data_IF_669987121352
#
_entry.id   IF_669987121352
#
_cell.length_a   1.000
_cell.length_b   1.000
_cell.length_c   1.000
_cell.angle_alpha   90.00
_cell.angle_beta   90.00
_cell.angle_gamma   90.00
#
_symmetry.space_group_name_H-M   'P 1'
#
loop_
_entity.id
_entity.type
_entity.pdbx_description
1 polymer ?
#
# COMPACT_ATOMS: atom_id res chain seq x y z
N UNK A 1 21.68 -14.68 -35.78
CA UNK A 1 19.69 -14.74 -35.77
C UNK A 1 19.17 -15.98 -34.70
N UNK A 2 19.46 -17.19 -34.48
CA UNK A 2 18.74 -18.08 -33.20
C UNK A 2 18.93 -17.21 -31.84
N UNK A 3 19.53 -16.67 -31.40
CA UNK A 3 19.53 -15.78 -30.16
C UNK A 3 18.71 -14.86 -30.04
N UNK A 4 18.80 -14.09 -31.34
CA UNK A 4 17.42 -12.82 -30.91
C UNK A 4 16.21 -13.22 -31.24
N UNK A 5 16.11 -14.45 -32.00
CA UNK A 5 14.21 -14.51 -32.21
C UNK A 5 14.26 -15.74 -30.30
N UNK A 6 15.48 -16.20 -29.65
CA UNK A 6 15.13 -16.76 -28.53
C UNK A 6 14.98 -15.72 -27.71
N UNK A 7 15.58 -14.79 -27.80
CA UNK A 7 15.49 -13.49 -26.79
C UNK A 7 13.95 -12.61 -26.40
N UNK A 8 13.48 -12.59 -27.86
CA UNK A 8 12.26 -12.36 -28.21
C UNK A 8 11.09 -13.13 -27.81
N UNK A 9 10.93 -14.59 -27.54
CA UNK A 9 9.93 -15.32 -27.15
C UNK A 9 10.33 -15.53 -25.56
N UNK A 10 11.44 -15.33 -24.78
CA UNK A 10 11.40 -15.30 -23.72
C UNK A 10 10.24 -13.79 -22.97
N UNK A 11 10.80 -12.79 -23.69
CA UNK A 11 9.91 -11.59 -23.66
C UNK A 11 8.54 -11.82 -23.46
N UNK A 12 8.12 -12.10 -24.40
CA UNK A 12 6.63 -12.52 -25.10
C UNK A 12 5.99 -13.19 -23.90
N UNK A 13 6.68 -14.27 -23.76
CA UNK A 13 6.34 -14.94 -22.49
C UNK A 13 5.95 -14.30 -21.40
N UNK A 14 6.76 -13.51 -20.70
CA UNK A 14 7.20 -12.97 -19.60
C UNK A 14 5.87 -11.67 -19.17
N UNK A 15 5.33 -10.73 -20.69
CA UNK A 15 4.31 -10.21 -20.45
C UNK A 15 3.14 -10.92 -20.32
N UNK A 16 3.05 -11.74 -20.46
CA UNK A 16 1.90 -12.70 -20.53
C UNK A 16 1.17 -13.52 -19.00
N UNK A 17 2.04 -13.10 -18.02
CA UNK A 17 1.89 -13.31 -16.35
C UNK A 17 1.71 -12.49 -15.87
N UNK A 18 1.78 -10.99 -16.74
CA UNK A 18 0.94 -9.73 -15.77
C UNK A 18 -0.25 -10.21 -15.57
N UNK A 19 -0.74 -10.56 -14.25
CA UNK A 19 -1.81 -10.60 -13.80
C UNK A 19 -2.58 -8.80 -13.50
N UNK A 20 -3.45 -8.00 -13.79
CA UNK A 20 -3.83 -7.22 -13.71
C UNK A 20 -4.36 -7.07 -12.19
N UNK A 21 -4.07 -6.61 -11.41
CA UNK A 21 -4.33 -6.25 -9.91
C UNK A 21 -6.00 -5.45 -10.28
N UNK A 22 -7.03 -6.53 -10.00
CA UNK A 22 -8.38 -6.06 -10.50
C UNK A 22 -8.83 -5.63 -9.03
N UNK A 23 -8.92 -4.67 -8.84
CA UNK A 23 -9.70 -4.18 -7.87
C UNK A 23 -11.23 -3.35 -8.73
N UNK A 24 -12.28 -3.99 -7.33
CA UNK A 24 -13.49 -3.28 -8.16
C UNK A 24 -13.45 -2.16 -7.76
N UNK A 25 -13.85 -0.64 -8.95
CA UNK A 25 -14.04 0.37 -8.89
C UNK A 25 -15.91 0.67 -8.73
N UNK A 26 -15.90 0.93 -7.55
CA UNK A 26 -16.94 1.18 -7.00
C UNK A 26 -17.97 2.44 -7.84
N UNK A 27 -17.32 3.45 -7.75
CA UNK A 27 -17.55 4.90 -9.11
C UNK A 27 -16.95 5.11 -9.69
N UNK A 28 -17.00 5.93 -11.23
CA UNK A 28 -16.26 6.65 -11.52
C UNK A 28 -17.43 8.14 -11.64
N UNK A 29 -16.48 8.89 -12.37
CA UNK A 29 -16.51 10.55 -12.91
C UNK A 29 -15.05 10.84 -13.52
N UNK A 30 -15.53 11.83 -14.25
CA UNK A 30 -14.32 12.73 -14.47
C UNK A 30 -13.19 13.17 -13.74
N UNK A 31 -13.46 13.22 -12.53
CA UNK A 31 -12.82 13.82 -11.43
C UNK A 31 -12.13 12.69 -11.14
N UNK A 32 -12.04 11.33 -11.04
CA UNK A 32 -11.83 10.19 -10.40
C UNK A 32 -12.69 9.33 -10.36
N UNK A 33 -12.12 8.20 -9.17
CA UNK A 33 -13.02 6.95 -9.07
C UNK A 33 -12.69 6.51 -7.58
N UNK A 34 -13.82 5.63 -7.26
CA UNK A 34 -13.92 4.94 -6.13
C UNK A 34 -13.57 3.30 -5.84
N UNK A 35 -12.47 3.39 -5.00
CA UNK A 35 -12.25 1.90 -4.95
C UNK A 35 -12.61 1.13 -3.24
N UNK A 36 -13.28 0.44 -3.26
CA UNK A 36 -13.60 -0.29 -2.28
C UNK A 36 -13.14 -1.96 -1.70
N UNK A 37 -12.60 -1.78 -0.55
CA UNK A 37 -12.13 -3.14 0.03
C UNK A 37 -12.74 -3.48 1.20
N UNK A 38 -13.25 -4.27 1.13
CA UNK A 38 -13.98 -4.83 2.12
C UNK A 38 -13.55 -6.56 2.16
N UNK A 39 -13.58 -6.66 3.59
CA UNK A 39 -13.11 -8.14 4.10
C UNK A 39 -13.40 -8.30 5.55
N UNK A 40 -14.17 -9.35 5.64
CA UNK A 40 -14.59 -10.32 6.97
C UNK A 40 -13.56 -10.23 7.82
N UNK A 41 -13.83 -9.67 9.41
CA UNK A 41 -12.34 -10.75 10.08
C UNK A 41 -13.00 -11.16 11.50
N UNK A 42 -12.29 -12.24 11.65
CA UNK A 42 -12.89 -13.07 12.76
C UNK A 42 -12.52 -12.39 14.19
N UNK A 43 -12.64 -10.64 14.61
CA UNK A 43 -12.18 -10.02 15.55
C UNK A 43 -13.06 -8.78 15.85
N UNK A 44 -12.99 -9.02 17.33
CA UNK A 44 -14.11 -7.77 17.28
C UNK A 44 -13.81 -6.45 17.37
N UNK A 45 -14.15 -5.44 17.02
CA UNK A 45 -14.23 -4.12 16.43
C UNK A 45 -13.38 -3.47 17.08
N UNK A 46 -12.87 -3.86 18.31
CA UNK A 46 -12.09 -2.86 19.02
C UNK A 46 -10.67 -3.29 18.92
N UNK A 47 -10.24 -4.70 18.91
CA UNK A 47 -9.62 -5.03 18.16
C UNK A 47 -8.79 -5.01 16.71
N UNK A 48 -9.99 -5.01 15.76
CA UNK A 48 -10.14 -4.55 14.43
C UNK A 48 -9.37 -3.17 14.48
N UNK A 49 -10.23 -2.24 14.79
CA UNK A 49 -9.60 -0.82 15.00
C UNK A 49 -8.47 -0.68 15.95
N UNK A 50 -7.80 -0.77 17.18
CA UNK A 50 -6.70 -1.17 17.32
C UNK A 50 -5.58 -1.53 16.53
N UNK A 51 -5.58 -2.91 15.57
CA UNK A 51 -4.61 -2.98 14.93
C UNK A 51 -4.43 -2.38 13.43
N UNK A 52 -5.46 -1.69 12.94
CA UNK A 52 -5.83 -0.12 12.54
C UNK A 52 -4.66 0.88 12.61
N UNK A 53 -4.99 1.08 14.19
CA UNK A 53 -3.96 2.24 14.40
C UNK A 53 -2.27 1.98 14.58
N UNK A 54 -2.43 0.54 14.93
CA UNK A 54 -1.06 -0.06 14.94
C UNK A 54 -0.59 -0.04 13.70
N UNK A 55 -0.03 0.74 13.18
CA UNK A 55 0.26 1.02 11.37
C UNK A 55 1.90 0.13 11.32
N UNK A 56 2.74 0.42 11.86
CA UNK A 56 3.41 0.03 11.70
C UNK A 56 3.89 -1.53 11.20
N UNK A 57 3.34 -2.27 11.61
CA UNK A 57 2.87 -3.59 11.31
C UNK A 57 2.75 -3.68 9.60
N UNK A 58 1.81 -3.02 9.39
CA UNK A 58 0.86 -2.66 8.42
C UNK A 58 1.91 -2.40 6.94
N UNK A 59 2.81 -0.88 7.59
CA UNK A 59 3.46 -0.54 6.69
C UNK A 59 5.35 -1.02 6.50
N UNK A 60 5.38 -2.08 6.93
CA UNK A 60 7.10 -3.06 7.22
C UNK A 60 7.48 -2.80 5.31
N UNK A 61 6.18 -3.61 4.61
CA UNK A 61 6.51 -3.13 3.11
C UNK A 61 6.12 -1.86 2.38
N UNK A 62 5.78 -0.79 3.03
CA UNK A 62 5.97 0.42 2.05
C UNK A 62 7.33 1.49 2.08
N UNK A 63 7.79 1.97 0.78
CA UNK A 63 8.21 2.74 0.79
C UNK A 63 8.02 4.16 1.94
N UNK A 64 8.22 4.45 2.97
CA UNK A 64 8.71 4.98 3.84
C UNK A 64 9.63 5.84 3.69
N UNK A 65 9.60 7.49 4.01
CA UNK A 65 10.72 8.17 3.73
C UNK A 65 12.25 7.89 4.80
N UNK A 66 11.65 7.64 5.98
CA UNK A 66 13.14 7.37 7.22
C UNK A 66 13.21 5.45 6.67
N UNK A 67 12.83 4.97 5.89
CA UNK A 67 12.66 3.57 5.25
C UNK A 67 12.52 2.93 6.90
N UNK A 68 12.29 3.15 7.61
CA UNK A 68 11.88 2.31 9.30
C UNK A 68 10.19 2.27 9.76
N UNK A 69 9.38 1.65 9.55
CA UNK A 69 8.58 1.84 10.28
C UNK A 69 7.98 1.51 11.77
N UNK A 70 8.87 1.84 12.27
CA UNK A 70 9.11 2.31 13.91
C UNK A 70 9.48 3.58 13.94
N UNK A 71 8.97 4.47 13.12
CA UNK A 71 8.96 5.55 13.29
C UNK A 71 7.62 6.34 12.46
N UNK A 72 6.88 5.48 12.23
CA UNK A 72 5.35 5.79 11.71
C UNK A 72 4.67 5.70 12.95
N UNK A 73 3.22 6.76 13.24
CA UNK A 73 2.74 6.81 14.44
C UNK A 73 1.56 7.48 13.98
N UNK A 74 -0.08 7.40 14.28
CA UNK A 74 -0.55 7.50 13.94
C UNK A 74 -1.83 8.06 15.26
N UNK A 75 -1.81 9.49 15.48
CA UNK A 75 -3.13 9.64 16.30
C UNK A 75 -4.59 9.45 16.15
N UNK A 76 -4.89 8.36 16.88
CA UNK A 76 -6.50 8.30 16.73
C UNK A 76 -7.38 9.28 17.60
N UNK A 77 -7.20 10.21 16.41
CA UNK A 77 -8.13 11.70 16.97
C UNK A 77 -8.65 12.50 15.52
N UNK A 78 -9.56 13.24 15.66
CA UNK A 78 -10.39 14.00 14.41
C UNK A 78 -8.60 15.29 14.27
N UNK A 79 -8.14 15.51 13.32
CA UNK A 79 -7.27 15.74 12.79
C UNK A 79 -6.11 15.63 13.38
N UNK A 80 -5.85 14.38 13.71
CA UNK A 80 -4.71 13.74 14.64
C UNK A 80 -3.26 13.63 13.16
N UNK A 81 -2.03 13.16 14.14
CA UNK A 81 -0.79 13.26 13.22
C UNK A 81 -0.74 11.62 12.24
N UNK A 82 -1.16 10.92 11.01
CA UNK A 82 0.01 9.96 10.59
C UNK A 82 1.14 10.78 10.48
N UNK A 83 1.96 10.37 10.83
CA UNK A 83 3.43 10.86 11.07
C UNK A 83 4.56 10.13 10.87
N UNK A 84 5.35 10.80 10.36
CA UNK A 84 6.87 9.80 10.11
C UNK A 84 7.93 10.68 10.68
N UNK A 85 8.55 10.28 11.75
CA UNK A 85 10.00 11.08 12.31
C UNK A 85 11.11 10.42 11.05
N UNK A 86 11.83 11.29 10.61
CA UNK A 86 13.09 11.40 9.56
C UNK A 86 14.50 11.39 10.95
N UNK A 87 15.38 10.70 10.41
CA UNK A 87 16.80 10.28 11.12
C UNK A 87 17.71 11.58 11.36
N UNK A 88 17.70 12.41 10.46
CA UNK A 88 18.16 13.56 10.99
C UNK A 88 17.48 15.04 11.31
N UNK A 89 16.53 14.26 11.83
CA UNK A 89 15.34 15.70 12.64
C UNK A 89 14.30 15.75 11.77
N UNK A 90 13.10 16.57 12.29
CA UNK A 90 11.83 16.59 11.02
C UNK A 90 11.25 15.73 11.32
N UNK A 91 9.97 15.92 11.19
CA UNK A 91 9.02 14.81 10.43
C UNK A 91 8.23 15.48 9.12
N UNK A 92 7.38 14.10 8.50
CA UNK A 92 6.51 13.87 7.49
C UNK A 92 5.42 13.90 8.15
N UNK A 93 4.32 14.21 7.81
CA UNK A 93 2.73 14.51 7.53
C UNK A 93 2.35 14.05 6.27
N UNK A 94 1.87 12.69 6.52
CA UNK A 94 1.26 11.86 5.28
C UNK A 94 -0.02 11.98 4.79
#
# INVERSE_FOLDING_TARGET
MKQFLQAGAIMTIALSFATSAHAKVASQSAQGFIVKHEVDVAVDPKTAYAAFINHRRLVERLSLFSGAAKNISIEAKADGCWCEALADGGSVRH
#
